data_IF_862975926536
#
_entry.id   IF_862975926536
#
_cell.length_a   1.000
_cell.length_b   1.000
_cell.length_c   1.000
_cell.angle_alpha   90.00
_cell.angle_beta   90.00
_cell.angle_gamma   90.00
#
_symmetry.space_group_name_H-M   'P 1'
#
loop_
_entity.id
_entity.type
_entity.pdbx_description
1 polymer ?
#
# COMPACT_ATOMS: atom_id res chain seq x y z
N UNK A 1 9.62 9.88 -8.36
CA UNK A 1 9.81 9.31 -6.71
C UNK A 1 8.88 7.83 -6.67
N UNK A 2 9.50 7.03 -5.47
CA UNK A 2 9.19 5.92 -5.18
C UNK A 2 7.71 6.22 -4.70
N UNK A 3 6.39 5.73 -5.13
CA UNK A 3 5.17 5.96 -4.20
C UNK A 3 4.90 4.54 -4.12
N UNK A 4 4.02 3.99 -3.00
CA UNK A 4 2.99 2.73 -2.19
C UNK A 4 1.76 2.51 -2.83
N UNK A 5 1.72 1.59 -3.71
CA UNK A 5 0.36 1.19 -4.39
C UNK A 5 -0.67 0.72 -3.46
N UNK A 6 -0.39 0.81 -1.92
CA UNK A 6 -1.31 -0.04 -0.77
C UNK A 6 -2.84 -0.06 -0.87
N UNK A 7 -3.63 1.52 -1.70
CA UNK A 7 -4.92 1.33 -1.63
C UNK A 7 -5.28 1.02 -3.24
N UNK A 8 -4.70 0.55 -3.94
CA UNK A 8 -4.58 -0.47 -5.15
C UNK A 8 -5.13 -1.35 -4.70
N UNK A 9 -3.78 -2.40 -3.95
CA UNK A 9 -4.04 -3.48 -3.66
C UNK A 9 -4.90 -3.79 -2.29
N UNK A 10 -5.53 -2.88 -2.06
CA UNK A 10 -6.98 -2.77 -0.68
C UNK A 10 -8.17 -3.10 -1.53
N UNK A 11 -8.15 -2.19 -2.90
CA UNK A 11 -9.00 -2.46 -3.57
C UNK A 11 -9.47 -4.15 -4.47
N UNK A 12 -8.20 -4.81 -4.75
CA UNK A 12 -7.85 -5.48 -5.82
C UNK A 12 -8.61 -6.81 -5.00
N UNK A 13 -7.64 -7.01 -3.52
CA UNK A 13 -8.18 -7.78 -2.81
C UNK A 13 -9.41 -7.92 -2.31
N UNK A 14 -10.20 -6.31 -1.74
CA UNK A 14 -11.18 -5.99 -1.73
C UNK A 14 -12.23 -7.25 -2.53
N UNK A 15 -11.91 -6.46 -3.98
CA UNK A 15 -13.24 -6.97 -5.06
C UNK A 15 -12.78 -8.61 -4.81
N UNK A 16 -11.45 -9.70 -5.32
CA UNK A 16 -11.43 -10.82 -5.21
C UNK A 16 -12.02 -11.22 -4.33
N UNK A 17 -11.95 -11.19 -3.11
CA UNK A 17 -12.68 -11.44 -1.61
C UNK A 17 -14.53 -11.03 -1.54
N UNK A 18 -14.80 -10.19 -2.44
CA UNK A 18 -16.03 -10.00 -2.10
C UNK A 18 -16.28 -9.31 -0.89
N UNK A 19 -15.28 -8.40 -0.19
CA UNK A 19 -15.20 -8.56 1.34
C UNK A 19 -14.66 -6.96 1.27
N UNK A 20 -14.85 -6.12 2.31
CA UNK A 20 -14.46 -4.76 2.78
C UNK A 20 -12.89 -4.63 3.54
N UNK A 21 -11.93 -4.98 2.73
CA UNK A 21 -10.39 -5.23 3.48
C UNK A 21 -10.35 -3.60 4.03
N UNK A 22 -9.99 -3.64 5.39
CA UNK A 22 -9.47 -2.68 6.09
C UNK A 22 -8.37 -2.41 6.57
N UNK A 23 -7.87 -1.40 6.58
CA UNK A 23 -6.43 -0.79 6.87
C UNK A 23 -6.46 -1.67 8.82
N UNK A 24 -7.31 -1.30 9.08
CA UNK A 24 -7.47 -2.40 10.71
C UNK A 24 -7.36 -3.67 10.25
N UNK A 25 -8.06 -4.71 9.25
CA UNK A 25 -7.39 -5.46 9.33
C UNK A 25 -6.11 -6.00 8.90
N UNK A 26 -5.85 -5.06 7.89
CA UNK A 26 -4.27 -5.52 7.45
C UNK A 26 -3.41 -5.19 8.64
N UNK A 27 -3.90 -3.87 9.59
CA UNK A 27 -2.77 -3.98 10.40
C UNK A 27 -2.47 -5.19 11.51
N UNK A 28 -3.95 -5.81 11.99
CA UNK A 28 -3.66 -7.01 12.94
C UNK A 28 -2.96 -8.18 12.05
N UNK A 29 -3.37 -8.54 11.09
CA UNK A 29 -2.49 -9.35 9.51
C UNK A 29 -1.23 -9.52 9.54
N UNK A 30 -0.80 -8.17 9.41
CA UNK A 30 1.01 -8.12 9.16
C UNK A 30 1.51 -7.68 9.88
N UNK A 31 0.92 -7.52 11.12
CA UNK A 31 1.71 -6.89 12.39
C UNK A 31 2.23 -5.01 12.35
N UNK A 32 1.71 -4.22 10.92
CA UNK A 32 2.26 -2.84 10.92
C UNK A 32 1.02 -2.54 11.45
N UNK A 33 1.52 -1.23 12.33
CA UNK A 33 0.48 -0.33 12.37
C UNK A 33 0.02 0.67 11.86
N UNK A 34 -1.24 0.64 12.08
CA UNK A 34 -2.07 1.29 11.28
C UNK A 34 -1.70 2.51 10.99
N UNK A 35 -1.34 3.63 11.80
CA UNK A 35 -0.85 4.53 11.61
C UNK A 35 0.32 4.80 10.69
N UNK A 36 1.16 3.83 10.49
CA UNK A 36 2.15 3.41 9.62
C UNK A 36 1.73 3.23 8.01
N UNK A 37 0.75 2.44 8.10
CA UNK A 37 -0.27 2.08 6.94
C UNK A 37 -1.00 3.41 6.24
N UNK A 38 -1.41 3.95 7.14
CA UNK A 38 -2.05 5.17 6.92
C UNK A 38 -1.21 6.70 6.58
N UNK A 39 -0.08 5.92 6.72
CA UNK A 39 1.16 7.28 6.44
C UNK A 39 1.46 7.04 5.07
N UNK A 40 2.12 5.69 4.57
CA UNK A 40 2.03 4.75 3.62
C UNK A 40 1.17 4.94 2.37
N UNK A 41 0.01 5.36 2.96
CA UNK A 41 -1.17 5.06 1.95
C UNK A 41 -2.12 6.43 1.40
N UNK A 42 -1.22 7.87 2.49
CA UNK A 42 -1.63 8.98 2.05
C UNK A 42 -0.49 9.64 1.96
N UNK A 43 0.16 9.54 2.25
CA UNK A 43 1.57 10.41 2.14
C UNK A 43 2.41 9.73 1.24
N UNK A 44 2.43 10.52 0.13
CA UNK A 44 3.85 9.90 -1.29
C UNK A 44 5.24 10.40 -1.26
N UNK A 45 6.02 9.01 -1.14
CA UNK A 45 7.07 9.61 -0.89
C UNK A 45 7.74 8.69 0.80
N UNK A 46 6.56 8.40 1.19
CA UNK A 46 7.26 8.27 2.74
C UNK A 46 8.26 6.78 2.73
N UNK A 47 9.06 7.04 3.44
CA UNK A 47 10.51 5.91 3.67
C UNK A 47 9.73 5.03 4.20
N UNK A 48 9.91 3.49 4.25
CA UNK A 48 9.40 2.74 4.71
C UNK A 48 10.41 1.32 4.55
N UNK A 49 10.61 0.44 5.99
CA UNK A 49 11.27 -1.01 5.93
C UNK A 49 11.24 -2.29 4.97
N UNK A 50 12.40 -2.31 4.56
CA UNK A 50 12.17 -3.47 3.73
C UNK A 50 11.29 -4.72 4.45
N UNK A 51 11.15 -5.11 6.04
CA UNK A 51 10.34 -5.81 6.51
C UNK A 51 8.72 -4.87 6.24
N UNK A 52 8.67 -4.14 6.27
CA UNK A 52 7.03 -3.64 6.13
C UNK A 52 6.53 -3.88 4.68
N UNK A 53 7.53 -3.68 3.57
CA UNK A 53 7.30 -3.98 2.20
C UNK A 53 7.04 -6.03 2.30
N UNK A 54 7.71 -6.58 3.20
CA UNK A 54 8.00 -8.01 3.01
C UNK A 54 6.43 -8.48 3.88
N UNK A 55 6.31 -7.67 4.31
CA UNK A 55 4.81 -8.62 5.38
C UNK A 55 3.57 -7.79 4.49
N UNK A 56 3.68 -6.51 3.76
CA UNK A 56 2.79 -6.65 2.79
C UNK A 56 2.32 -7.32 1.57
N UNK A 57 3.54 -7.75 0.66
CA UNK A 57 3.36 -8.87 0.14
C UNK A 57 3.37 -10.02 0.34
N UNK A 58 3.61 -10.38 1.60
CA UNK A 58 2.78 -11.64 1.86
C UNK A 58 1.60 -11.62 2.31
N UNK A 59 1.28 -10.47 3.06
CA UNK A 59 -0.48 -10.69 3.14
C UNK A 59 -0.92 -10.63 1.67
N UNK A 60 -0.80 -9.79 0.72
CA UNK A 60 -1.17 -9.45 -0.42
C UNK A 60 -0.96 -10.82 -1.60
N UNK A 61 0.20 -11.12 -1.56
CA UNK A 61 0.50 -12.68 -2.40
C UNK A 61 1.40 -11.96 -3.05
N UNK A 62 1.70 -10.64 -3.67
CA UNK A 62 2.05 -10.06 -4.22
C UNK A 62 3.57 -10.04 -4.67
N UNK A 63 4.35 -9.21 -5.74
CA UNK A 63 5.34 -8.85 -5.38
C UNK A 63 6.21 -7.65 -5.74
N UNK A 64 6.97 -6.96 -4.40
CA UNK A 64 7.03 -5.62 -4.52
C UNK A 64 7.46 -4.71 -5.72
N UNK A 65 7.31 -5.25 -6.92
CA UNK A 65 6.95 -4.04 -8.04
C UNK A 65 5.50 -4.10 -8.14
N UNK A 66 4.40 -4.93 -7.86
CA UNK A 66 3.18 -4.42 -7.64
C UNK A 66 3.20 -3.44 -6.80
N UNK A 67 4.18 -3.65 -5.77
CA UNK A 67 3.35 -2.94 -4.41
C UNK A 67 4.05 -1.36 -4.72
N UNK A 68 4.98 -0.93 -5.20
CA UNK A 68 5.65 -0.69 -5.25
C UNK A 68 6.34 0.34 -6.82
N UNK A 69 5.94 1.58 -7.44
CA UNK A 69 5.20 2.32 -8.35
C UNK A 69 6.68 3.19 -8.59
N UNK A 70 7.62 3.34 -9.50
CA UNK A 70 8.15 4.36 -9.67
C UNK A 70 6.81 5.38 -10.34
N UNK A 71 6.81 6.65 -9.75
CA UNK A 71 5.84 7.72 -10.31
C UNK A 71 6.82 9.00 -10.69
N UNK A 72 7.14 9.86 -11.87
CA UNK A 72 7.77 10.55 -12.20
C UNK A 72 7.09 12.12 -11.85
N UNK A 73 8.26 12.95 -10.86
CA UNK A 73 7.35 14.19 -10.44
C UNK A 73 6.43 15.03 -10.96
N UNK A 74 5.99 14.93 -12.30
CA UNK A 74 4.81 15.72 -12.99
C UNK A 74 3.35 14.69 -12.99
N UNK A 75 3.95 13.53 -12.44
CA UNK A 75 2.66 12.34 -11.96
C UNK A 75 2.04 13.15 -10.78
N UNK A 76 1.66 14.25 -10.22
CA UNK A 76 1.07 14.48 -9.34
C UNK A 76 -0.42 15.28 -10.17
N UNK A 77 -1.69 14.76 -9.91
CA UNK A 77 -3.00 15.28 -10.56
C UNK A 77 -2.91 16.13 -9.30
N UNK A 78 -2.67 17.64 -9.79
CA UNK A 78 -3.05 19.00 -9.52
C UNK A 78 -4.13 19.38 -10.74
N UNK A 79 -4.97 19.20 -10.83
CA UNK A 79 -6.28 19.65 -11.55
C UNK A 79 -6.45 18.98 -12.39
N UNK A 80 -7.59 18.65 -12.45
CA UNK A 80 -8.84 18.49 -13.15
C UNK A 80 -10.28 18.84 -12.21
#
# INVERSE_FOLDING_TARGET
>A
MIRILLIKLLDEKSFQEKRRITLSEVSEKTGISRATLTRIANVPGNVTNTDTINALCKYFGCQPGELLRYVEEEDSPAGE
#
